data_IF_395513144109
#
_entry.id   IF_395513144109
#
_cell.length_a   1.000
_cell.length_b   1.000
_cell.length_c   1.000
_cell.angle_alpha   90.00
_cell.angle_beta   90.00
_cell.angle_gamma   90.00
#
_symmetry.space_group_name_H-M   'P 1'
#
loop_
_entity.id
_entity.type
_entity.pdbx_description
1 polymer ?
#
# COMPACT_ATOMS: atom_id res chain seq x y z
N UNK A 1 42.95 -23.55 -75.12
CA UNK A 1 41.96 -22.37 -75.42
C UNK A 1 41.57 -22.27 -73.95
N UNK A 2 42.03 -21.00 -73.10
CA UNK A 2 41.29 -20.92 -72.23
C UNK A 2 40.20 -21.60 -70.98
N UNK A 3 40.84 -22.23 -69.73
CA UNK A 3 40.34 -22.20 -68.73
C UNK A 3 39.84 -20.53 -68.44
N UNK A 4 38.15 -21.20 -67.92
CA UNK A 4 37.59 -20.57 -67.04
C UNK A 4 36.56 -20.72 -66.02
N UNK A 5 37.47 -20.77 -64.76
CA UNK A 5 36.61 -20.78 -63.51
C UNK A 5 35.69 -19.22 -63.43
N UNK A 6 34.78 -19.85 -63.12
CA UNK A 6 33.83 -18.98 -62.23
C UNK A 6 33.22 -19.41 -61.01
N UNK A 7 33.91 -19.25 -60.09
CA UNK A 7 33.31 -19.19 -58.41
C UNK A 7 32.38 -18.54 -58.32
N UNK A 8 31.09 -19.17 -58.66
CA UNK A 8 30.06 -18.45 -57.97
C UNK A 8 29.74 -18.97 -56.76
N UNK A 9 30.26 -18.07 -55.63
CA UNK A 9 30.37 -18.31 -54.18
C UNK A 9 28.79 -17.54 -54.38
N UNK A 10 28.03 -18.76 -54.34
CA UNK A 10 26.19 -18.62 -53.62
C UNK A 10 26.58 -17.99 -52.45
N UNK A 11 26.42 -16.66 -52.13
CA UNK A 11 26.52 -15.66 -51.32
C UNK A 11 25.14 -16.31 -50.20
N UNK A 12 25.78 -17.20 -49.37
CA UNK A 12 25.49 -17.88 -47.86
C UNK A 12 24.69 -16.27 -47.33
N UNK A 13 23.79 -16.01 -48.02
CA UNK A 13 22.51 -14.99 -46.94
C UNK A 13 22.20 -15.23 -45.61
N UNK A 14 23.21 -15.90 -44.92
CA UNK A 14 23.01 -15.87 -43.33
C UNK A 14 21.82 -14.60 -42.53
N UNK A 15 20.76 -14.91 -42.67
CA UNK A 15 19.51 -14.02 -42.21
C UNK A 15 19.99 -14.02 -40.80
N UNK A 16 20.93 -13.52 -40.18
CA UNK A 16 21.20 -13.12 -39.01
C UNK A 16 19.85 -13.11 -37.78
N UNK A 17 19.40 -14.13 -37.29
CA UNK A 17 18.33 -14.00 -36.46
C UNK A 17 18.68 -13.19 -35.26
N UNK A 18 17.84 -12.00 -35.49
CA UNK A 18 18.04 -10.96 -34.10
C UNK A 18 17.44 -12.03 -33.10
N UNK A 19 18.54 -12.45 -32.27
CA UNK A 19 17.73 -13.02 -30.99
C UNK A 19 16.99 -12.19 -30.40
N UNK A 20 15.83 -12.47 -30.26
CA UNK A 20 14.82 -11.38 -29.42
C UNK A 20 14.71 -11.57 -27.98
N UNK A 21 15.89 -11.83 -27.52
CA UNK A 21 16.02 -12.13 -25.98
C UNK A 21 16.42 -10.56 -25.77
N UNK A 22 16.66 -9.49 -25.77
CA UNK A 22 17.16 -8.22 -25.28
C UNK A 22 15.85 -7.52 -24.92
N UNK A 23 14.64 -8.00 -25.69
CA UNK A 23 13.54 -7.22 -25.12
C UNK A 23 12.93 -7.21 -24.35
N UNK A 24 12.76 -9.15 -24.17
CA UNK A 24 11.96 -10.00 -23.63
C UNK A 24 12.44 -9.72 -21.92
N UNK A 25 13.91 -9.49 -22.15
CA UNK A 25 14.81 -9.39 -20.89
C UNK A 25 14.25 -7.73 -20.18
N UNK A 26 14.74 -7.03 -21.25
CA UNK A 26 13.94 -5.54 -20.39
C UNK A 26 12.03 -5.64 -19.83
N UNK A 27 11.85 -6.43 -20.61
CA UNK A 27 9.75 -6.58 -20.04
C UNK A 27 10.10 -7.40 -19.08
N UNK A 28 10.75 -8.21 -18.72
CA UNK A 28 10.62 -9.20 -17.62
C UNK A 28 11.44 -8.37 -16.26
N UNK A 29 12.09 -7.58 -16.09
CA UNK A 29 13.00 -6.66 -15.57
C UNK A 29 12.03 -5.84 -14.80
N UNK A 30 11.35 -5.15 -15.93
CA UNK A 30 9.72 -4.42 -15.27
C UNK A 30 8.88 -5.00 -14.47
N UNK A 31 8.74 -6.32 -14.92
CA UNK A 31 7.94 -6.92 -14.01
C UNK A 31 8.41 -7.52 -12.95
N UNK A 32 8.95 -8.04 -12.88
CA UNK A 32 9.90 -8.43 -11.12
C UNK A 32 10.04 -6.77 -10.29
N UNK A 33 10.46 -5.84 -10.96
CA UNK A 33 10.60 -4.58 -10.37
C UNK A 33 8.87 -4.24 -9.84
N UNK A 34 7.86 -4.30 -10.46
CA UNK A 34 6.59 -4.21 -10.14
C UNK A 34 6.54 -5.44 -9.14
N UNK A 35 6.81 -6.23 -9.43
CA UNK A 35 6.09 -7.85 -8.26
C UNK A 35 7.26 -7.21 -6.86
N UNK A 36 8.03 -6.70 -6.51
CA UNK A 36 8.69 -6.66 -5.62
C UNK A 36 7.99 -5.17 -4.83
N UNK A 37 8.55 -4.23 -5.71
CA UNK A 37 7.37 -3.19 -5.18
C UNK A 37 6.57 -3.25 -4.37
N UNK A 38 5.64 -4.15 -4.43
CA UNK A 38 4.02 -4.45 -3.85
C UNK A 38 4.16 -4.43 -2.10
N UNK A 39 5.05 -5.54 -1.73
CA UNK A 39 5.23 -6.15 -0.41
C UNK A 39 5.41 -4.34 0.50
N UNK A 40 6.46 -3.50 -0.14
CA UNK A 40 6.91 -2.42 0.56
C UNK A 40 5.41 -1.45 0.98
N UNK A 41 4.34 -1.91 0.89
CA UNK A 41 3.13 -1.05 1.27
C UNK A 41 2.89 -1.59 2.87
N UNK A 42 3.97 -1.48 4.29
CA UNK A 42 3.62 -1.64 5.16
C UNK A 42 2.87 -0.95 6.41
N UNK A 43 1.51 -1.56 6.29
CA UNK A 43 0.52 -1.29 6.67
C UNK A 43 1.09 -1.24 8.37
N UNK A 44 1.24 -0.09 9.17
CA UNK A 44 1.61 -0.34 9.91
C UNK A 44 1.03 -1.13 11.09
N UNK A 45 1.71 -1.38 11.74
CA UNK A 45 1.59 -2.46 13.19
C UNK A 45 0.71 -2.70 13.61
N UNK A 46 -0.96 -2.93 13.20
CA UNK A 46 -2.14 -3.09 14.02
C UNK A 46 -1.92 -4.12 15.10
N UNK A 47 -1.82 -3.72 16.30
CA UNK A 47 -2.01 -4.98 17.22
C UNK A 47 -3.31 -5.19 17.36
N UNK A 48 -3.99 -6.74 16.78
CA UNK A 48 -4.91 -7.26 16.69
C UNK A 48 -5.19 -7.83 18.06
N UNK A 49 -5.85 -7.41 19.24
CA UNK A 49 -6.18 -7.70 20.39
C UNK A 49 -6.48 -9.25 20.55
N UNK A 50 -6.18 -10.32 21.07
CA UNK A 50 -6.11 -11.23 21.10
C UNK A 50 -7.75 -12.16 21.62
N UNK A 51 -8.37 -12.55 20.64
CA UNK A 51 -9.71 -13.13 20.67
C UNK A 51 -10.21 -13.32 22.35
N UNK A 52 -10.79 -12.84 23.50
CA UNK A 52 -11.12 -13.68 24.63
C UNK A 52 -10.41 -12.70 25.69
N UNK A 53 -10.18 -11.39 25.79
CA UNK A 53 -9.85 -10.31 26.35
C UNK A 53 -10.53 -8.87 25.82
N UNK A 54 -12.10 -9.31 25.68
CA UNK A 54 -12.62 -7.93 25.50
C UNK A 54 -12.64 -7.33 27.26
N UNK A 55 -11.69 -6.58 27.75
CA UNK A 55 -11.26 -5.88 28.93
C UNK A 55 -13.03 -5.20 28.62
N UNK A 56 -13.70 -5.62 29.72
CA UNK A 56 -15.34 -4.97 30.43
C UNK A 56 -15.24 -3.46 30.29
N UNK A 57 -15.95 -2.83 29.50
CA UNK A 57 -15.90 -1.51 29.39
C UNK A 57 -16.15 -0.84 29.95
N UNK A 58 -15.01 -0.35 30.76
CA UNK A 58 -15.09 0.90 32.16
C UNK A 58 -16.38 1.71 31.95
N UNK A 59 -17.65 0.84 32.90
CA UNK A 59 -18.89 1.92 33.59
C UNK A 59 -18.59 3.28 32.81
N UNK A 60 -17.32 3.91 33.07
CA UNK A 60 -17.50 5.88 32.97
C UNK A 60 -16.47 5.60 31.74
N UNK A 61 -16.98 5.31 30.66
CA UNK A 61 -16.04 5.31 29.62
C UNK A 61 -16.12 6.48 28.80
N UNK A 62 -15.45 7.49 28.23
CA UNK A 62 -15.21 8.52 27.34
C UNK A 62 -15.14 8.01 26.09
N UNK A 63 -16.25 8.50 25.29
CA UNK A 63 -16.48 8.40 23.82
C UNK A 63 -16.13 9.52 23.06
N UNK A 64 -15.03 9.75 22.21
CA UNK A 64 -14.42 10.25 21.51
C UNK A 64 -15.15 10.07 19.17
N UNK A 65 -16.22 10.51 19.23
CA UNK A 65 -16.45 10.71 17.71
C UNK A 65 -15.81 11.08 16.95
N UNK A 66 -15.10 10.84 16.11
CA UNK A 66 -14.70 11.54 14.86
C UNK A 66 -15.35 11.15 13.30
N UNK A 67 -15.73 12.26 12.99
CA UNK A 67 -16.83 12.06 11.45
C UNK A 67 -16.01 12.90 10.21
N UNK A 68 -16.31 11.81 9.29
CA UNK A 68 -15.49 12.30 8.11
C UNK A 68 -15.57 13.90 7.62
N UNK A 69 -15.56 14.72 7.93
CA UNK A 69 -15.83 15.79 7.99
C UNK A 69 -14.79 16.50 8.93
N UNK A 70 -14.39 15.68 9.79
CA UNK A 70 -13.26 15.98 11.15
C UNK A 70 -13.84 16.53 11.95
N UNK A 71 -15.02 16.97 12.10
CA UNK A 71 -15.75 17.25 13.21
C UNK A 71 -15.80 16.03 14.41
N UNK A 72 -15.50 16.52 15.28
CA UNK A 72 -15.21 15.65 16.34
C UNK A 72 -16.19 16.17 18.06
N UNK A 73 -16.51 15.26 18.44
CA UNK A 73 -17.68 14.79 19.34
C UNK A 73 -17.38 14.26 20.52
N UNK A 74 -17.90 14.55 21.58
CA UNK A 74 -17.50 14.02 23.38
C UNK A 74 -18.70 13.90 23.78
N UNK A 75 -18.83 12.51 23.89
CA UNK A 75 -20.07 11.99 24.75
C UNK A 75 -19.35 11.08 25.92
N UNK A 76 -20.08 11.25 27.30
CA UNK A 76 -19.44 10.41 28.14
C UNK A 76 -20.75 9.30 28.64
N UNK A 77 -20.13 7.87 28.61
CA UNK A 77 -21.43 6.68 28.59
C UNK A 77 -22.31 6.68 29.89
N UNK A 78 -22.81 7.56 30.39
CA UNK A 78 -23.75 8.55 31.44
C UNK A 78 -25.34 8.48 31.02
N UNK A 79 -26.12 7.49 31.31
CA UNK A 79 -27.60 8.02 30.67
C UNK A 79 -27.71 9.26 31.01
N UNK A 80 -28.00 9.71 29.55
CA UNK A 80 -28.32 10.87 30.04
C UNK A 80 -27.91 12.35 29.48
N UNK A 81 -26.15 12.22 28.79
CA UNK A 81 -25.26 13.14 28.57
C UNK A 81 -25.31 13.53 26.80
N UNK A 82 -25.31 14.74 26.56
CA UNK A 82 -25.49 14.89 25.42
C UNK A 82 -24.36 15.08 24.91
N UNK A 83 -24.57 14.86 23.67
CA UNK A 83 -22.96 14.99 22.63
C UNK A 83 -22.47 16.78 22.68
N UNK A 84 -20.95 16.89 23.28
CA UNK A 84 -20.71 18.23 23.32
C UNK A 84 -20.06 18.22 21.91
N UNK A 85 -20.35 18.79 20.53
CA UNK A 85 -18.82 19.49 19.81
C UNK A 85 -17.67 19.87 20.41
N UNK A 86 -17.13 19.75 20.29
CA UNK A 86 -15.30 19.81 20.82
C UNK A 86 -14.53 19.92 19.34
N UNK A 87 -13.66 21.05 19.84
CA UNK A 87 -12.38 21.63 18.55
C UNK A 87 -11.07 20.11 18.92
N UNK A 88 -10.42 20.07 18.11
CA UNK A 88 -9.56 18.99 18.17
C UNK A 88 -8.57 19.37 19.12
N UNK A 89 -8.13 20.36 18.97
CA UNK A 89 -7.07 21.49 20.05
C UNK A 89 -7.56 21.21 21.54
N UNK A 90 -8.88 21.04 21.89
CA UNK A 90 -9.89 21.31 22.85
C UNK A 90 -9.67 19.98 23.30
N UNK A 91 -9.71 18.78 22.56
CA UNK A 91 -9.92 17.08 23.01
C UNK A 91 -9.36 16.75 24.08
N UNK A 92 -7.98 17.32 24.11
CA UNK A 92 -6.64 17.05 25.23
C UNK A 92 -7.00 17.72 26.14
N UNK A 93 -7.04 19.14 26.19
CA UNK A 93 -8.02 19.78 27.26
C UNK A 93 -8.40 18.98 28.24
N UNK A 94 -10.16 18.62 27.39
CA UNK A 94 -11.52 17.99 27.86
C UNK A 94 -11.03 16.94 28.75
N UNK A 95 -11.00 15.76 27.96
CA UNK A 95 -9.78 15.11 28.56
C UNK A 95 -9.21 14.52 29.81
N UNK A 96 -8.22 15.51 30.12
CA UNK A 96 -7.56 16.27 30.54
C UNK A 96 -7.90 16.65 32.02
N UNK A 97 -9.16 17.49 31.86
CA UNK A 97 -10.06 18.11 32.94
C UNK A 97 -11.36 17.01 33.80
N UNK A 98 -11.33 16.11 32.86
CA UNK A 98 -12.44 15.31 33.70
C UNK A 98 -11.84 13.82 33.77
N UNK A 99 -10.55 13.59 34.17
CA UNK A 99 -9.75 12.65 34.37
C UNK A 99 -9.61 12.77 35.80
#
# INVERSE_FOLDING_TARGET
MASRSSFRSSRRKAIADINVVPYIDVMLVLLVIFMVTAPMIVTGTIDLPKVGQAAQTPVAALEVTIRQDGSTTLRRNTEGEKEKPIGRDEIVAAVKSMG
#
